data_IF_400053154332
#
_entry.id   IF_400053154332
#
_cell.length_a   1.000
_cell.length_b   1.000
_cell.length_c   1.000
_cell.angle_alpha   90.00
_cell.angle_beta   90.00
_cell.angle_gamma   90.00
#
_symmetry.space_group_name_H-M   'P 1'
#
loop_
_entity.id
_entity.type
_entity.pdbx_description
1 polymer ?
#
# COMPACT_ATOMS: atom_id res chain seq x y z
N UNK A 1 -6.64 2.77 10.45
CA UNK A 1 -6.26 1.76 11.15
C UNK A 1 -4.84 1.65 10.98
N UNK A 2 -4.27 1.43 10.19
CA UNK A 2 -2.50 1.27 10.00
C UNK A 2 -2.11 2.47 10.88
N UNK A 3 -2.06 3.67 10.82
CA UNK A 3 -1.27 4.53 11.92
C UNK A 3 -2.35 4.52 13.33
N UNK A 4 -3.41 3.93 13.54
CA UNK A 4 -3.75 3.64 14.97
C UNK A 4 -2.42 2.48 15.45
N UNK A 5 -2.51 1.15 14.69
CA UNK A 5 -1.48 0.85 15.16
C UNK A 5 -0.07 1.07 15.57
N UNK A 6 0.27 1.31 14.43
CA UNK A 6 1.97 2.50 14.54
C UNK A 6 1.55 3.08 15.86
N UNK A 7 0.65 4.11 16.43
CA UNK A 7 0.52 4.81 17.26
C UNK A 7 0.55 3.97 19.21
N UNK A 8 -0.17 2.73 19.13
CA UNK A 8 -0.09 2.19 19.53
C UNK A 8 1.24 1.46 20.09
N UNK A 9 1.87 1.15 19.14
CA UNK A 9 3.55 0.42 19.19
C UNK A 9 4.51 1.90 19.86
N UNK A 10 4.20 2.96 19.17
CA UNK A 10 4.97 4.51 20.14
C UNK A 10 4.97 4.06 21.20
N UNK A 11 3.22 3.98 21.55
CA UNK A 11 2.99 4.60 23.04
C UNK A 11 3.46 3.17 23.81
N UNK A 12 3.64 1.90 23.42
CA UNK A 12 4.14 0.83 24.25
C UNK A 12 6.04 0.87 23.98
N UNK A 13 6.61 2.11 23.16
CA UNK A 13 7.96 2.01 23.48
C UNK A 13 8.66 1.32 22.20
N UNK A 14 7.61 0.43 21.44
CA UNK A 14 8.00 -0.73 20.68
C UNK A 14 8.16 0.12 18.72
N UNK A 15 9.54 0.02 18.54
CA UNK A 15 9.86 1.12 17.35
C UNK A 15 10.07 -0.09 16.00
N UNK A 16 9.65 -0.29 15.35
CA UNK A 16 9.41 -1.01 13.76
C UNK A 16 11.37 -0.90 13.08
N UNK A 17 11.71 -2.09 13.13
CA UNK A 17 13.32 -2.29 12.82
C UNK A 17 13.13 -2.58 10.67
N UNK A 18 11.48 -3.03 10.72
CA UNK A 18 11.47 -3.06 8.99
C UNK A 18 10.30 -2.86 8.92
N UNK A 19 9.80 -2.09 7.63
CA UNK A 19 8.44 -1.95 7.37
C UNK A 19 7.84 -2.13 5.83
N UNK A 20 6.93 -2.91 5.58
CA UNK A 20 6.86 -3.33 4.26
C UNK A 20 5.33 -2.84 3.65
N UNK A 21 5.00 -2.59 2.92
CA UNK A 21 3.27 -2.04 2.64
C UNK A 21 2.81 -2.54 1.70
N UNK A 22 1.63 -2.53 0.85
CA UNK A 22 0.65 -2.85 -0.21
C UNK A 22 -0.08 -1.54 -0.22
N UNK A 23 -0.30 -0.97 -1.35
CA UNK A 23 -1.29 0.05 -1.12
C UNK A 23 -1.26 1.24 -0.67
N UNK A 24 -2.67 1.89 0.65
CA UNK A 24 -2.50 2.78 1.20
C UNK A 24 -1.75 1.97 2.22
N UNK A 25 -1.26 0.80 2.96
CA UNK A 25 -0.42 0.10 3.65
C UNK A 25 1.03 0.64 3.24
N UNK A 26 1.17 0.68 1.87
CA UNK A 26 2.69 1.07 1.75
C UNK A 26 2.47 2.81 1.66
N UNK A 27 1.62 3.01 1.59
CA UNK A 27 1.70 4.81 2.07
C UNK A 27 1.89 5.69 3.12
N UNK A 28 1.04 4.60 4.25
CA UNK A 28 1.40 4.43 5.87
C UNK A 28 2.66 4.39 6.21
N UNK A 29 3.40 3.25 5.80
CA UNK A 29 4.60 2.70 6.08
C UNK A 29 5.91 3.69 5.59
N UNK A 30 5.51 4.05 4.09
CA UNK A 30 6.33 5.30 3.64
C UNK A 30 6.32 6.20 4.08
N UNK A 31 5.63 6.93 4.34
CA UNK A 31 5.16 8.53 5.62
C UNK A 31 5.76 8.39 6.76
N UNK A 32 5.28 7.20 7.57
CA UNK A 32 6.32 6.91 9.10
C UNK A 32 7.55 6.39 9.17
N UNK A 33 8.18 5.62 7.86
CA UNK A 33 9.20 5.51 7.60
C UNK A 33 10.25 6.10 7.35
N UNK A 34 9.93 7.28 6.81
CA UNK A 34 10.65 8.93 6.59
C UNK A 34 10.45 9.49 7.70
N UNK A 35 9.79 9.35 9.13
CA UNK A 35 9.86 9.88 10.21
C UNK A 35 8.87 11.08 10.24
N UNK A 36 7.64 11.02 9.41
CA UNK A 36 6.58 12.30 9.35
C UNK A 36 6.00 11.59 10.76
N UNK A 37 5.16 12.54 11.56
CA UNK A 37 4.63 12.51 12.50
C UNK A 37 3.26 11.63 12.24
N UNK A 38 3.11 11.16 12.96
CA UNK A 38 1.49 10.38 12.84
C UNK A 38 0.69 11.02 12.85
N UNK A 39 -0.02 12.58 13.76
CA UNK A 39 -0.78 13.38 13.36
C UNK A 39 -0.83 13.50 11.63
N UNK A 40 0.36 13.77 11.09
CA UNK A 40 0.38 15.01 10.01
C UNK A 40 -0.10 13.69 9.09
N UNK A 41 0.59 12.31 9.03
CA UNK A 41 0.13 11.21 8.14
C UNK A 41 -1.19 11.54 8.08
N UNK A 42 -2.05 11.56 9.19
CA UNK A 42 -3.56 11.30 9.39
C UNK A 42 -3.92 12.63 8.22
N UNK A 43 -3.94 13.82 8.72
CA UNK A 43 -4.01 14.48 8.30
C UNK A 43 -3.78 14.88 6.51
N UNK A 44 -2.32 14.33 6.23
CA UNK A 44 -2.74 14.31 4.82
C UNK A 44 -3.37 13.15 4.48
N UNK A 45 -4.05 11.93 4.93
CA UNK A 45 -4.78 10.66 4.76
C UNK A 45 -6.44 11.10 4.58
N UNK A 46 -6.35 12.72 5.51
CA UNK A 46 -7.82 13.15 5.26
C UNK A 46 -8.07 14.14 3.91
N UNK A 47 -6.99 14.33 3.45
CA UNK A 47 -6.45 15.53 2.35
C UNK A 47 -6.93 14.36 0.87
N UNK A 48 -6.18 13.46 0.98
CA UNK A 48 -5.90 12.13 0.07
C UNK A 48 -7.49 12.22 -0.52
N UNK A 49 -8.36 12.48 -0.85
CA UNK A 49 -9.19 11.90 -1.54
C UNK A 49 -8.86 11.36 -2.94
N UNK A 50 -8.91 10.17 -2.74
CA UNK A 50 -8.69 9.32 -4.42
C UNK A 50 -8.95 10.23 -5.80
N UNK A 51 -9.96 10.45 -5.55
CA UNK A 51 -10.57 11.40 -7.04
C UNK A 51 -10.31 12.65 -7.25
N UNK A 52 -9.17 13.20 -6.51
CA UNK A 52 -8.62 14.18 -6.58
C UNK A 52 -7.44 13.91 -6.61
N UNK A 53 -6.73 12.87 -6.93
CA UNK A 53 -5.11 12.67 -7.46
C UNK A 53 -5.16 11.96 -8.03
N UNK A 54 -6.30 11.94 -8.74
CA UNK A 54 -6.62 11.11 -10.45
C UNK A 54 -6.78 11.79 -11.48
N UNK A 55 -6.02 12.50 -12.58
CA UNK A 55 -6.57 13.45 -13.98
C UNK A 55 -6.99 12.12 -14.75
N UNK A 56 -8.20 12.92 -15.23
CA UNK A 56 -8.98 11.98 -16.45
C UNK A 56 -7.46 11.93 -17.54
N UNK A 57 -6.95 10.96 -18.01
CA UNK A 57 -6.11 11.15 -18.60
C UNK A 57 -6.84 9.80 -19.90
N UNK A 58 -6.85 10.33 -21.20
CA UNK A 58 -7.90 9.31 -21.94
C UNK A 58 -6.48 8.02 -22.52
N UNK A 59 -5.59 7.18 -21.44
CA UNK A 59 -5.13 6.09 -21.94
C UNK A 59 -5.65 4.39 -22.23
N UNK A 60 -5.07 4.22 -23.22
CA UNK A 60 -5.37 2.57 -23.75
C UNK A 60 -5.29 1.92 -22.62
N UNK A 61 -4.95 2.56 -21.44
CA UNK A 61 -4.23 0.72 -20.39
C UNK A 61 -5.30 1.27 -19.08
N UNK A 62 -6.06 1.98 -18.68
CA UNK A 62 -6.52 2.68 -17.47
C UNK A 62 -7.70 4.11 -17.86
N UNK A 63 -8.45 4.03 -16.96
CA UNK A 63 -9.21 5.37 -16.61
C UNK A 63 -8.61 6.48 -16.90
N UNK A 64 -7.58 6.35 -15.32
CA UNK A 64 -7.12 7.69 -14.62
C UNK A 64 -5.91 7.82 -14.65
N UNK A 65 -4.99 8.95 -14.29
CA UNK A 65 -3.71 8.83 -14.07
C UNK A 65 -3.34 9.26 -12.27
N UNK A 66 -2.31 8.34 -11.80
CA UNK A 66 -2.28 8.44 -10.80
C UNK A 66 -1.21 9.31 -10.82
N UNK A 67 -0.47 10.26 -11.41
CA UNK A 67 0.68 11.01 -11.12
C UNK A 67 0.26 12.31 -10.06
N UNK A 68 -0.71 12.48 -10.02
CA UNK A 68 -0.75 13.76 -8.77
C UNK A 68 -0.76 12.87 -7.35
N UNK A 69 -0.70 11.89 -6.99
CA UNK A 69 -0.08 11.29 -5.66
C UNK A 69 1.45 10.74 -5.59
N UNK A 70 2.06 11.14 -7.54
CA UNK A 70 3.28 10.82 -6.97
C UNK A 70 4.06 12.49 -6.83
N UNK A 71 3.05 13.53 -6.79
CA UNK A 71 3.22 15.01 -6.92
C UNK A 71 3.20 15.11 -5.77
N UNK A 72 1.99 14.83 -5.13
CA UNK A 72 2.02 14.72 -3.38
C UNK A 72 2.71 14.17 -2.69
N UNK A 73 3.42 13.10 -2.80
CA UNK A 73 4.20 12.49 -2.20
C UNK A 73 5.67 13.27 -2.17
N UNK A 74 6.04 14.00 -3.40
CA UNK A 74 7.07 14.47 -3.84
C UNK A 74 6.90 15.83 -2.95
N UNK A 75 6.13 16.58 -2.84
CA UNK A 75 5.68 17.72 -2.25
C UNK A 75 6.13 17.33 -0.84
N UNK A 76 5.34 16.29 -0.01
CA UNK A 76 5.69 16.08 1.41
C UNK A 76 6.67 15.51 1.54
N UNK A 77 7.49 14.77 1.19
CA UNK A 77 8.83 13.79 1.33
C UNK A 77 10.11 14.19 0.45
N UNK A 78 9.38 15.20 -0.73
CA UNK A 78 10.84 15.57 -1.70
C UNK A 78 11.33 14.36 -2.73
N UNK A 79 11.58 14.33 -3.44
CA UNK A 79 12.23 13.49 -4.64
C UNK A 79 13.25 12.45 -3.69
N UNK A 80 12.86 11.93 -2.86
CA UNK A 80 13.76 10.41 -2.22
C UNK A 80 13.30 9.15 -2.77
N UNK A 81 14.38 8.76 -2.68
CA UNK A 81 14.70 6.81 -2.84
C UNK A 81 14.30 6.23 -1.65
N UNK A 82 13.87 4.94 -2.07
CA UNK A 82 13.58 3.89 -0.84
C UNK A 82 14.49 4.21 0.04
N UNK A 83 15.09 3.76 -0.49
CA UNK A 83 16.50 3.06 -0.33
C UNK A 83 17.51 3.81 1.01
N UNK A 84 16.98 5.63 0.78
CA UNK A 84 16.91 6.97 1.65
C UNK A 84 16.12 6.45 2.97
N UNK A 85 15.50 5.59 3.58
CA UNK A 85 14.16 5.40 4.46
C UNK A 85 15.38 5.19 5.84
N UNK A 86 15.45 6.08 6.81
CA UNK A 86 15.82 5.56 7.87
C UNK A 86 15.31 4.77 8.96
N UNK A 87 13.81 3.80 8.70
CA UNK A 87 13.79 3.03 8.52
C UNK A 87 13.86 1.68 7.42
N UNK A 88 14.34 0.86 7.14
CA UNK A 88 14.45 -0.04 6.17
C UNK A 88 12.85 -0.26 5.34
N UNK A 89 12.78 0.07 3.96
CA UNK A 89 10.96 -0.23 3.37
C UNK A 89 10.71 -1.34 2.30
N UNK A 90 9.79 -1.35 2.10
CA UNK A 90 9.83 -2.70 0.83
C UNK A 90 8.11 -2.35 0.43
N UNK A 91 8.13 -2.00 -0.96
CA UNK A 91 6.66 -1.85 -1.33
C UNK A 91 5.97 -2.96 -2.11
N UNK A 92 5.26 -3.66 -2.24
CA UNK A 92 4.58 -4.58 -3.02
C UNK A 92 3.72 -4.30 -4.10
N UNK A 93 4.19 -4.47 -5.26
CA UNK A 93 3.65 -4.12 -6.70
C UNK A 93 3.20 -5.66 -7.39
N UNK A 94 2.41 -5.91 -8.29
CA UNK A 94 2.53 -6.82 -8.85
C UNK A 94 2.79 -6.62 -10.46
N UNK A 95 3.36 -7.18 -11.64
CA UNK A 95 3.81 -7.07 -12.51
C UNK A 95 2.78 -7.53 -13.51
N UNK A 96 1.34 -6.67 -14.20
CA UNK A 96 0.53 -7.15 -14.47
C UNK A 96 0.75 -8.24 -16.03
N UNK A 97 1.73 -7.57 -16.64
CA UNK A 97 2.28 -8.57 -18.00
C UNK A 97 2.29 -10.26 -17.59
N UNK A 98 2.72 -10.85 -16.35
CA UNK A 98 3.70 -12.12 -16.04
C UNK A 98 2.43 -12.40 -14.91
N UNK A 99 1.57 -11.93 -13.75
CA UNK A 99 1.71 -12.11 -12.93
C UNK A 99 2.30 -11.90 -11.29
N UNK A 100 3.84 -11.58 -11.39
CA UNK A 100 4.97 -11.75 -10.62
C UNK A 100 4.52 -10.49 -9.57
N UNK A 101 4.96 -11.07 -8.28
CA UNK A 101 5.15 -9.94 -7.26
C UNK A 101 6.87 -9.32 -7.71
N UNK A 102 6.49 -8.00 -7.49
CA UNK A 102 7.75 -7.16 -7.89
C UNK A 102 8.01 -6.31 -6.22
N UNK A 103 8.92 -6.46 -5.41
CA UNK A 103 9.41 -5.70 -4.27
C UNK A 103 10.01 -4.74 -4.65
N UNK A 104 9.75 -3.65 -4.31
CA UNK A 104 10.38 -2.29 -4.32
C UNK A 104 11.37 -2.37 -3.24
N UNK A 105 12.95 -2.07 -3.12
CA UNK A 105 13.03 -1.76 -2.31
C UNK A 105 14.31 -0.54 -2.46
N UNK A 106 14.72 -0.20 -3.47
CA UNK A 106 15.11 1.00 -4.42
C UNK A 106 14.79 1.82 -5.06
N UNK A 107 15.22 3.15 -5.52
CA UNK A 107 14.44 3.71 -6.50
C UNK A 107 13.35 4.65 -5.93
N UNK A 108 13.06 5.46 -7.11
CA UNK A 108 12.11 6.67 -6.89
C UNK A 108 10.98 5.86 -6.02
N UNK A 109 10.91 6.70 -4.83
CA UNK A 109 9.75 6.77 -3.84
C UNK A 109 8.19 7.23 -4.56
N UNK A 110 8.45 8.28 -5.04
CA UNK A 110 6.96 8.66 -5.73
C UNK A 110 6.30 7.30 -6.37
N UNK A 111 6.99 6.85 -7.05
CA UNK A 111 7.09 6.05 -8.43
C UNK A 111 6.61 5.17 -8.10
N UNK A 112 7.29 4.02 -6.72
CA UNK A 112 7.22 2.93 -6.46
C UNK A 112 5.75 3.39 -5.30
N UNK A 113 5.25 4.22 -4.91
CA UNK A 113 4.02 4.52 -4.43
C UNK A 113 3.04 4.68 -5.00
N UNK A 114 3.33 5.36 -6.29
CA UNK A 114 2.53 5.47 -7.68
C UNK A 114 2.32 3.99 -8.03
N UNK A 115 2.92 2.96 -8.02
CA UNK A 115 2.91 1.62 -8.96
C UNK A 115 1.90 0.98 -7.51
N UNK A 116 2.25 0.86 -6.16
CA UNK A 116 1.30 -0.18 -5.10
C UNK A 116 0.30 -0.10 -4.97
N UNK A 117 -0.28 1.43 -5.30
CA UNK A 117 -1.53 2.01 -5.04
C UNK A 117 -2.39 1.82 -6.42
N UNK A 118 -1.53 1.34 -7.55
CA UNK A 118 -2.31 1.45 -9.19
C UNK A 118 -3.46 0.44 -9.46
N UNK A 119 -4.62 0.68 -8.91
CA UNK A 119 -5.77 -0.28 -8.76
C UNK A 119 -5.86 -0.80 -10.54
N UNK A 120 -5.57 -1.98 -10.91
CA UNK A 120 -6.21 -2.46 -12.36
C UNK A 120 -7.44 -1.62 -12.95
N UNK A 121 -7.29 -1.76 -13.72
CA UNK A 121 -8.43 -1.11 -14.50
C UNK A 121 -9.14 0.70 -14.37
N UNK A 122 -8.74 1.11 -12.97
CA UNK A 122 -8.79 2.03 -12.74
C UNK A 122 -7.96 3.37 -13.06
N UNK A 123 -6.45 2.59 -12.52
CA UNK A 123 -5.17 3.48 -12.93
C UNK A 123 -4.55 2.78 -13.57
N UNK A 124 -3.40 3.50 -15.37
CA UNK A 124 -3.06 3.47 -15.82
C UNK A 124 -1.78 2.97 -14.96
N UNK A 125 -1.13 1.12 -15.60
CA UNK A 125 0.34 0.78 -14.63
C UNK A 125 0.90 1.55 -14.91
N UNK A 126 2.18 1.64 -13.84
CA UNK A 126 3.70 2.28 -13.87
C UNK A 126 4.53 1.90 -14.41
N UNK A 127 4.60 1.95 -15.43
CA UNK A 127 6.14 1.80 -16.27
C UNK A 127 7.50 1.35 -15.51
N UNK A 128 8.08 0.48 -15.11
CA UNK A 128 9.24 0.45 -14.99
C UNK A 128 10.46 -0.62 -15.47
N UNK A 129 10.84 0.04 -16.28
CA UNK A 129 11.83 -0.97 -17.73
C UNK A 129 10.66 -1.34 -18.50
N UNK A 130 10.86 -2.77 -18.42
CA UNK A 130 9.76 -3.83 -19.32
C UNK A 130 8.83 -3.75 -18.89
N UNK A 131 8.37 -3.52 -17.04
CA UNK A 131 7.31 -4.16 -16.36
C UNK A 131 6.41 -3.22 -16.65
N UNK A 132 5.22 -4.13 -16.24
CA UNK A 132 4.08 -2.97 -16.08
C UNK A 132 3.83 -2.71 -14.22
N UNK A 133 3.55 -1.88 -13.75
CA UNK A 133 3.24 -2.61 -11.96
C UNK A 133 1.99 -2.23 -12.08
N UNK A 134 0.99 -2.75 -11.28
CA UNK A 134 0.12 -2.16 -10.41
C UNK A 134 0.01 -2.83 -8.92
N UNK A 135 -1.12 -2.20 -8.57
CA UNK A 135 -1.38 -2.69 -6.99
C UNK A 135 -0.68 -4.36 -6.51
N UNK A 136 -0.44 -4.28 -5.35
CA UNK A 136 0.59 -5.19 -4.97
C UNK A 136 -0.39 -6.16 -4.19
N UNK A 137 -1.80 -5.81 -3.85
CA UNK A 137 -2.90 -6.55 -3.22
C UNK A 137 -3.11 -7.38 -4.04
N UNK A 138 -2.79 -7.65 -5.20
CA UNK A 138 -3.50 -9.03 -6.23
C UNK A 138 -2.33 -9.85 -6.08
N UNK A 139 -1.08 -9.77 -5.68
CA UNK A 139 -0.39 -11.18 -4.92
C UNK A 139 -0.35 -11.05 -3.60
N UNK A 140 0.64 -9.84 -2.75
CA UNK A 140 0.61 -10.06 -1.29
C UNK A 140 -0.41 -8.76 -0.46
N UNK A 141 -1.61 -8.61 -0.27
CA UNK A 141 -2.00 -7.39 0.60
C UNK A 141 -1.39 -6.95 1.76
N UNK A 142 -1.27 -7.89 2.67
CA UNK A 142 -0.12 -8.17 3.69
C UNK A 142 0.94 -8.70 3.80
N UNK A 143 2.22 -7.95 3.80
CA UNK A 143 3.32 -8.75 2.96
C UNK A 143 4.43 -8.72 4.10
N UNK A 144 3.78 -9.66 4.89
CA UNK A 144 4.55 -10.25 6.03
C UNK A 144 6.24 -11.29 5.43
N UNK A 145 5.88 -12.01 4.10
CA UNK A 145 6.79 -12.82 3.27
C UNK A 145 8.02 -11.89 3.19
N UNK A 146 7.47 -10.70 2.80
CA UNK A 146 8.71 -9.62 1.92
C UNK A 146 9.50 -9.04 3.35
N UNK A 147 9.02 -9.05 5.15
CA UNK A 147 9.28 -8.73 6.17
C UNK A 147 10.40 -9.91 6.48
N UNK A 148 10.15 -11.02 6.16
CA UNK A 148 10.79 -12.35 6.22
C UNK A 148 12.12 -11.85 5.59
N UNK A 149 11.93 -11.94 4.28
CA UNK A 149 13.03 -11.81 3.44
C UNK A 149 13.89 -10.95 3.87
N UNK A 150 13.47 -9.77 4.54
CA UNK A 150 14.05 -8.52 5.04
C UNK A 150 14.93 -9.04 6.04
N UNK A 151 14.55 -10.13 7.16
CA UNK A 151 15.49 -10.73 7.96
C UNK A 151 14.75 -10.02 9.62
N UNK A 152 12.84 -9.32 9.55
CA UNK A 152 12.23 -9.49 10.99
C UNK A 152 12.27 -10.96 11.79
N UNK A 153 12.14 -11.07 12.30
CA UNK A 153 12.32 -12.56 13.38
C UNK A 153 10.97 -12.42 13.79
N UNK A 154 9.83 -10.83 14.18
CA UNK A 154 9.03 -10.73 15.01
C UNK A 154 7.93 -10.50 13.80
N UNK A 155 6.69 -10.18 13.24
CA UNK A 155 6.65 -9.71 11.75
C UNK A 155 4.88 -9.94 12.60
N UNK A 156 4.42 -8.22 12.53
CA UNK A 156 2.96 -7.87 12.90
C UNK A 156 2.09 -7.28 11.27
N UNK A 157 1.48 -7.93 10.96
CA UNK A 157 0.75 -7.39 9.96
C UNK A 157 -0.84 -6.52 10.13
N UNK A 158 -0.93 -5.86 9.42
CA UNK A 158 -2.33 -5.18 9.49
C UNK A 158 -3.28 -5.14 8.24
N UNK A 159 -4.41 -5.93 8.68
CA UNK A 159 -5.42 -6.09 7.89
C UNK A 159 -6.84 -5.69 7.92
N UNK A 160 -7.21 -4.95 6.96
CA UNK A 160 -7.90 -3.70 7.22
C UNK A 160 -9.35 -4.88 6.66
N UNK A 161 -9.16 -5.98 6.34
CA UNK A 161 -10.45 -7.07 5.97
C UNK A 161 -11.30 -7.05 5.28
N UNK A 162 -11.94 -8.11 4.20
CA UNK A 162 -13.03 -7.49 3.67
C UNK A 162 -14.83 -7.58 4.46
N UNK A 163 -14.60 -7.77 5.84
CA UNK A 163 -15.66 -8.22 6.67
C UNK A 163 -17.06 -7.36 6.15
N UNK A 164 -17.11 -6.56 5.26
CA UNK A 164 -18.46 -5.84 5.09
C UNK A 164 -17.59 -5.17 3.15
N UNK A 165 -18.05 -6.03 2.82
CA UNK A 165 -18.04 -5.64 0.71
C UNK A 165 -19.45 -4.85 1.23
N UNK A 166 -19.64 -3.74 0.90
CA UNK A 166 -20.69 -2.58 0.42
C UNK A 166 -21.51 -3.17 -1.08
N UNK A 167 -22.58 -2.93 -1.10
CA UNK A 167 -23.22 -3.22 -1.86
C UNK A 167 -22.89 -1.81 -3.55
N UNK A 168 -21.68 -2.10 -4.65
CA UNK A 168 -21.26 -1.32 -5.00
C UNK A 168 -21.84 -0.35 -6.05
N UNK A 169 -21.99 1.01 -6.16
CA UNK A 169 -22.84 1.79 -6.58
C UNK A 169 -22.01 2.32 -7.65
N UNK A 170 -21.09 1.73 -8.36
CA UNK A 170 -20.25 2.26 -9.45
C UNK A 170 -18.89 1.05 -10.05
N UNK A 171 -18.76 1.17 -11.47
CA UNK A 171 -18.18 0.51 -12.10
C UNK A 171 -16.07 0.35 -11.09
N UNK A 172 -16.16 1.05 -10.59
CA UNK A 172 -14.59 1.42 -9.82
C UNK A 172 -14.68 0.27 -8.73
N UNK A 173 -16.21 0.64 -7.69
CA UNK A 173 -16.33 -0.41 -6.47
C UNK A 173 -16.78 -1.88 -6.73
N UNK A 174 -17.00 -2.70 -7.93
CA UNK A 174 -17.26 -3.18 -8.38
C UNK A 174 -15.85 -4.00 -8.56
N UNK A 175 -14.83 -3.48 -9.25
CA UNK A 175 -13.27 -4.05 -9.53
C UNK A 175 -12.52 -3.97 -7.93
N UNK A 176 -12.90 -3.00 -7.23
CA UNK A 176 -12.67 -3.27 -6.39
C UNK A 176 -12.56 -4.20 -5.03
N UNK A 177 -13.97 -4.51 -4.99
CA UNK A 177 -14.67 -5.53 -4.32
C UNK A 177 -14.18 -6.96 -5.00
N UNK A 178 -14.02 -6.88 -6.73
CA UNK A 178 -13.69 -8.23 -7.17
C UNK A 178 -11.91 -8.39 -6.79
N UNK A 179 -11.42 -7.35 -6.40
CA UNK A 179 -9.67 -7.89 -6.36
C UNK A 179 -9.87 -8.19 -4.81
N UNK A 180 -10.55 -7.53 -3.77
CA UNK A 180 -10.68 -7.80 -2.44
C UNK A 180 -11.14 -9.15 -2.16
N UNK A 181 -12.21 -9.48 -2.87
CA UNK A 181 -13.07 -11.35 -3.17
C UNK A 181 -11.77 -11.70 -3.33
N UNK A 182 -11.00 -11.60 -4.26
CA UNK A 182 -9.46 -12.67 -4.44
C UNK A 182 -8.48 -12.53 -4.07
N UNK A 183 -8.07 -11.75 -3.31
CA UNK A 183 -6.89 -11.45 -2.42
C UNK A 183 -7.36 -12.29 -1.23
N UNK A 184 -8.69 -12.00 -0.40
CA UNK A 184 -8.83 -12.29 0.80
C UNK A 184 -8.54 -13.63 1.14
N UNK A 185 -8.88 -14.74 -0.10
CA UNK A 185 -8.24 -15.86 -0.17
C UNK A 185 -7.23 -16.75 -0.14
N UNK A 186 -6.10 -15.82 -1.02
CA UNK A 186 -4.92 -15.78 -0.74
C UNK A 186 -4.44 -15.50 0.45
N UNK A 187 -4.57 -14.38 1.56
CA UNK A 187 -3.83 -14.03 2.63
C UNK A 187 -3.90 -15.00 3.50
N UNK A 188 -4.91 -15.89 3.52
CA UNK A 188 -4.70 -17.08 4.60
C UNK A 188 -3.79 -18.24 4.64
N UNK A 189 -3.10 -18.22 3.61
CA UNK A 189 -2.22 -19.10 3.23
C UNK A 189 -0.58 -18.88 3.31
N UNK A 190 -0.76 -17.71 3.73
CA UNK A 190 0.86 -17.30 4.24
C UNK A 190 1.11 -16.80 5.48
N UNK A 191 0.21 -17.08 6.54
CA UNK A 191 0.45 -17.13 8.30
C UNK A 191 1.55 -17.79 8.57
N UNK A 192 2.51 -17.77 9.13
CA UNK A 192 3.85 -18.32 10.01
C UNK A 192 3.44 -18.12 11.34
N UNK A 193 4.35 -19.20 11.64
CA UNK A 193 4.56 -19.34 13.37
C UNK A 193 4.61 -18.47 14.32
N UNK A 194 5.02 -17.25 14.06
CA UNK A 194 5.64 -15.53 14.50
C UNK A 194 5.03 -14.46 14.09
N UNK A 195 4.37 -14.89 13.04
CA UNK A 195 2.77 -13.59 12.62
C UNK A 195 1.92 -13.31 13.60
N UNK A 196 1.80 -11.93 13.75
CA UNK A 196 0.40 -11.77 14.15
C UNK A 196 -0.28 -11.13 13.16
N UNK A 197 -1.50 -11.14 13.23
CA UNK A 197 -2.29 -10.44 12.15
C UNK A 197 -3.60 -9.38 12.86
N UNK A 198 -3.39 -8.48 12.85
CA UNK A 198 -3.83 -7.04 13.48
C UNK A 198 -5.35 -7.05 12.47
N UNK A 199 -6.48 -7.15 13.47
CA UNK A 199 -7.88 -6.82 12.23
C UNK A 199 -8.33 -6.02 12.73
N UNK A 200 -8.47 -4.75 13.00
CA UNK A 200 -9.51 -3.43 12.95
C UNK A 200 -10.32 -3.23 12.72
N UNK A 201 -11.65 -3.41 14.08
CA UNK A 201 -12.73 -3.57 13.58
C UNK A 201 -13.24 -2.13 13.00
N UNK A 202 -13.32 -1.86 11.73
CA UNK A 202 -13.69 -0.77 10.96
C UNK A 202 -15.45 -0.38 10.96
N UNK A 203 -16.22 -1.26 11.04
CA UNK A 203 -17.74 -0.98 10.90
C UNK A 203 -18.29 0.11 11.62
N UNK A 204 -17.38 0.65 12.83
CA UNK A 204 -18.29 1.76 13.46
C UNK A 204 -17.95 3.62 12.94
N UNK A 205 -17.20 3.59 11.94
CA UNK A 205 -16.15 4.46 11.27
C UNK A 205 -16.48 4.76 9.64
N UNK A 206 -17.63 4.45 9.37
CA UNK A 206 -18.33 4.36 7.78
C UNK A 206 -19.49 5.61 8.14
#
# INVERSE_FOLDING_TARGET
AHLGVLKAFEEEGLKPGFLSGTSSGGLAAAFYAFGMPLEEIRDLGDKLHWLRVSTLNVPRLGLLNNSELGRFVEKYLGSKKIEESPIPLALVTCDISTGEKVVLKTGSLSQALMATTCIPGVFSPVQEGERMLVDGALVENVPLTVLKEMGASVRVGVSLGSESYRKPENMIQVIINAINIATDQTNLASEGKFDFILKPQLESYG
#
